data_IF_906828953560
#
_entry.id   IF_906828953560
#
_cell.length_a   1.000
_cell.length_b   1.000
_cell.length_c   1.000
_cell.angle_alpha   90.00
_cell.angle_beta   90.00
_cell.angle_gamma   90.00
#
_symmetry.space_group_name_H-M   'P 1'
#
loop_
_entity.id
_entity.type
_entity.pdbx_description
1 polymer ?
2 polymer ?
3 non-polymer ?
4 water ?
#
# COMPACT_ATOMS: atom_id res chain seq x y z
N UNK A 1 -14.99 -4.16 -6.79
CA UNK A 1 -15.95 -3.65 -7.76
C UNK A 1 -15.85 -4.35 -9.11
N UNK A 2 -16.65 -3.89 -10.07
CA UNK A 2 -16.59 -4.48 -11.41
C UNK A 2 -15.22 -4.38 -12.07
N UNK A 3 -14.40 -3.41 -11.69
CA UNK A 3 -13.11 -3.19 -12.33
C UNK A 3 -11.93 -3.74 -11.54
N UNK A 4 -12.15 -4.25 -10.33
CA UNK A 4 -11.05 -4.77 -9.55
C UNK A 4 -11.45 -4.98 -8.11
N UNK A 5 -10.49 -5.48 -7.33
CA UNK A 5 -10.71 -5.82 -5.93
C UNK A 5 -10.89 -4.57 -5.07
N UNK A 6 -11.76 -4.67 -4.08
CA UNK A 6 -11.97 -3.62 -3.10
C UNK A 6 -11.46 -4.10 -1.74
N UNK A 7 -10.88 -3.18 -0.97
CA UNK A 7 -10.27 -3.52 0.31
C UNK A 7 -10.61 -2.45 1.34
N UNK A 8 -10.64 -2.86 2.60
CA UNK A 8 -10.57 -1.95 3.73
C UNK A 8 -9.21 -2.19 4.40
N UNK A 9 -8.47 -1.12 4.62
CA UNK A 9 -7.16 -1.21 5.25
C UNK A 9 -7.20 -0.38 6.53
N UNK A 10 -6.90 -1.02 7.67
CA UNK A 10 -6.92 -0.36 8.96
C UNK A 10 -5.52 -0.39 9.55
N UNK A 11 -4.96 0.80 9.79
CA UNK A 11 -3.66 0.95 10.42
C UNK A 11 -3.82 0.99 11.93
N UNK A 12 -2.94 0.29 12.63
CA UNK A 12 -2.94 0.29 14.09
C UNK A 12 -1.53 0.45 14.58
N UNK A 13 -1.28 1.46 15.43
CA UNK A 13 0.00 1.58 16.10
C UNK A 13 -0.25 1.43 17.60
N UNK A 14 0.53 0.56 18.24
CA UNK A 14 0.33 0.24 19.64
C UNK A 14 1.65 0.27 20.38
N UNK A 15 1.56 0.50 21.69
CA UNK A 15 2.66 0.40 22.63
C UNK A 15 2.46 -0.85 23.50
N UNK A 16 3.37 -1.82 23.35
CA UNK A 16 3.35 -3.03 24.17
C UNK A 16 4.34 -2.88 25.31
N UNK A 17 3.86 -3.10 26.55
CA UNK A 17 4.71 -3.15 27.74
C UNK A 17 4.46 -4.47 28.44
N UNK A 18 5.47 -5.32 28.49
CA UNK A 18 5.34 -6.65 29.09
C UNK A 18 6.22 -6.77 30.32
N UNK A 19 6.00 -7.84 31.08
CA UNK A 19 6.86 -8.24 32.19
C UNK A 19 8.04 -9.08 31.70
N UNK A 20 9.09 -9.11 32.52
CA UNK A 20 10.27 -9.91 32.23
C UNK A 20 9.94 -11.37 31.95
N UNK A 21 9.01 -11.96 32.71
CA UNK A 21 8.73 -13.39 32.65
C UNK A 21 7.57 -13.73 31.71
N UNK A 22 7.31 -12.91 30.69
CA UNK A 22 6.34 -13.30 29.66
C UNK A 22 6.83 -12.80 28.32
N UNK A 23 6.18 -13.27 27.26
CA UNK A 23 6.40 -12.74 25.94
C UNK A 23 5.37 -11.68 25.60
N UNK A 24 5.56 -11.04 24.44
CA UNK A 24 4.54 -10.14 23.93
C UNK A 24 3.28 -10.88 23.52
N UNK A 25 3.36 -12.20 23.32
CA UNK A 25 2.18 -12.99 23.01
C UNK A 25 1.77 -13.04 21.56
N UNK A 26 2.74 -13.16 20.65
CA UNK A 26 2.40 -13.34 19.25
C UNK A 26 3.49 -14.18 18.58
N UNK A 27 3.14 -14.73 17.42
CA UNK A 27 4.07 -15.49 16.60
C UNK A 27 4.24 -14.76 15.29
N UNK A 28 5.47 -14.38 14.98
CA UNK A 28 5.78 -13.63 13.77
C UNK A 28 6.20 -14.60 12.67
N UNK A 29 5.70 -14.36 11.45
CA UNK A 29 6.06 -15.21 10.32
C UNK A 29 6.40 -14.36 9.11
N UNK A 30 7.47 -14.73 8.43
CA UNK A 30 7.86 -14.08 7.20
C UNK A 30 7.19 -14.74 6.02
N UNK A 31 6.59 -13.93 5.16
CA UNK A 31 5.85 -14.48 4.03
C UNK A 31 6.77 -14.93 2.90
N UNK A 32 7.87 -14.21 2.68
CA UNK A 32 8.87 -14.62 1.68
C UNK A 32 10.23 -14.02 2.01
N UNK A 39 14.33 -6.96 -4.49
CA UNK A 39 13.53 -5.94 -3.84
C UNK A 39 12.05 -6.28 -3.90
N UNK A 40 11.32 -5.91 -2.85
CA UNK A 40 9.91 -6.23 -2.67
C UNK A 40 9.09 -4.94 -2.78
N UNK A 41 7.98 -5.00 -3.52
CA UNK A 41 7.10 -3.86 -3.66
C UNK A 41 5.78 -4.14 -2.96
N UNK A 42 5.43 -3.40 -1.91
CA UNK A 42 4.16 -3.64 -1.21
C UNK A 42 2.96 -3.45 -2.12
N UNK A 43 1.96 -4.28 -1.90
CA UNK A 43 0.65 -4.22 -2.56
C UNK A 43 -0.40 -4.26 -1.47
N UNK A 44 -1.63 -3.83 -1.78
CA UNK A 44 -2.71 -3.96 -0.80
C UNK A 44 -2.85 -5.38 -0.27
N UNK A 45 -2.86 -6.39 -1.15
CA UNK A 45 -3.02 -7.76 -0.69
C UNK A 45 -1.80 -8.27 0.07
N UNK A 46 -0.65 -7.62 -0.11
CA UNK A 46 0.62 -8.10 0.42
C UNK A 46 1.44 -6.89 0.85
N UNK A 47 1.06 -6.22 1.95
CA UNK A 47 1.68 -4.93 2.27
C UNK A 47 3.04 -4.99 2.96
N UNK A 48 3.47 -6.17 3.44
CA UNK A 48 4.75 -6.26 4.16
C UNK A 48 5.22 -7.71 4.18
N UNK A 49 6.52 -7.89 4.43
CA UNK A 49 7.09 -9.23 4.45
C UNK A 49 6.73 -10.03 5.70
N UNK A 50 6.57 -9.38 6.86
CA UNK A 50 6.29 -10.08 8.11
C UNK A 50 4.84 -9.85 8.55
N UNK A 51 4.21 -10.88 9.12
CA UNK A 51 2.85 -10.74 9.63
C UNK A 51 2.69 -11.57 10.90
N UNK A 52 1.60 -11.33 11.61
CA UNK A 52 1.29 -12.08 12.83
C UNK A 52 0.57 -13.38 12.44
N UNK A 53 1.29 -14.50 12.49
CA UNK A 53 0.68 -15.79 12.22
C UNK A 53 -0.33 -16.16 13.30
N UNK A 54 -0.07 -15.78 14.56
CA UNK A 54 -1.03 -15.99 15.63
C UNK A 54 -0.79 -14.96 16.71
N UNK A 55 -1.82 -14.74 17.54
CA UNK A 55 -1.77 -13.82 18.67
C UNK A 55 -2.45 -14.50 19.84
N UNK A 56 -1.76 -14.59 20.98
CA UNK A 56 -2.33 -15.23 22.17
C UNK A 56 -3.50 -14.41 22.68
N UNK A 57 -4.69 -15.01 22.69
CA UNK A 57 -5.85 -14.31 23.20
C UNK A 57 -5.63 -13.95 24.67
N UNK A 58 -5.82 -12.67 25.00
CA UNK A 58 -5.60 -12.20 26.35
C UNK A 58 -4.17 -11.85 26.69
N UNK A 59 -3.22 -12.07 25.79
CA UNK A 59 -1.85 -11.69 26.03
C UNK A 59 -1.62 -10.20 25.81
N UNK A 60 -0.36 -9.78 26.00
CA UNK A 60 0.00 -8.37 25.88
C UNK A 60 -0.41 -7.82 24.51
N UNK A 61 0.00 -8.49 23.43
CA UNK A 61 -0.30 -7.99 22.10
C UNK A 61 -1.80 -7.94 21.83
N UNK A 62 -2.53 -8.98 22.25
CA UNK A 62 -3.99 -9.00 22.10
C UNK A 62 -4.64 -7.83 22.83
N UNK A 63 -4.26 -7.60 24.09
CA UNK A 63 -4.95 -6.57 24.86
C UNK A 63 -4.75 -5.18 24.28
N UNK A 64 -3.63 -4.96 23.59
CA UNK A 64 -3.38 -3.69 22.93
C UNK A 64 -4.11 -3.54 21.59
N UNK A 65 -4.59 -4.65 21.01
CA UNK A 65 -5.34 -4.58 19.77
C UNK A 65 -4.71 -5.26 18.57
N UNK A 66 -3.62 -6.00 18.75
CA UNK A 66 -3.06 -6.72 17.61
C UNK A 66 -3.81 -8.01 17.39
N UNK A 67 -3.86 -8.46 16.13
CA UNK A 67 -4.66 -9.63 15.76
C UNK A 67 -3.93 -10.47 14.72
N UNK A 68 -4.23 -11.77 14.70
CA UNK A 68 -3.71 -12.67 13.67
C UNK A 68 -3.98 -12.09 12.28
N UNK A 69 -2.95 -12.12 11.43
CA UNK A 69 -3.05 -11.61 10.08
C UNK A 69 -2.56 -10.19 9.89
N UNK A 70 -2.39 -9.43 10.97
CA UNK A 70 -1.83 -8.09 10.87
C UNK A 70 -0.44 -8.14 10.26
N UNK A 71 -0.16 -7.25 9.31
CA UNK A 71 1.15 -7.09 8.68
C UNK A 71 1.98 -6.01 9.39
N UNK A 72 3.27 -6.28 9.61
CA UNK A 72 4.10 -5.35 10.36
C UNK A 72 4.72 -4.30 9.44
N UNK A 73 4.49 -3.03 9.76
CA UNK A 73 5.02 -1.88 8.99
C UNK A 73 6.24 -1.25 9.66
N UNK A 74 6.18 -1.01 10.97
CA UNK A 74 7.29 -0.38 11.69
C UNK A 74 7.51 -1.06 13.02
N UNK A 75 8.76 -1.04 13.47
CA UNK A 75 9.13 -1.51 14.80
C UNK A 75 10.01 -0.43 15.44
N UNK A 76 9.51 0.19 16.51
CA UNK A 76 10.32 1.13 17.31
C UNK A 76 10.91 2.23 16.44
N UNK A 77 10.12 2.75 15.50
CA UNK A 77 10.53 3.86 14.67
C UNK A 77 11.36 3.52 13.46
N UNK A 78 11.48 2.25 13.12
CA UNK A 78 12.20 1.81 11.94
C UNK A 78 11.23 1.05 11.03
N UNK A 79 11.25 1.38 9.76
CA UNK A 79 10.40 0.69 8.79
C UNK A 79 10.90 -0.74 8.59
N UNK A 80 9.97 -1.70 8.58
CA UNK A 80 10.32 -3.10 8.37
C UNK A 80 9.52 -3.75 7.25
N UNK A 81 8.89 -2.93 6.40
CA UNK A 81 8.06 -3.47 5.32
C UNK A 81 8.87 -4.43 4.44
N UNK A 82 10.14 -4.12 4.20
CA UNK A 82 10.99 -4.86 3.28
C UNK A 82 12.10 -5.61 3.99
N UNK A 83 12.00 -5.79 5.30
CA UNK A 83 13.09 -6.34 6.09
C UNK A 83 12.81 -7.82 6.35
N UNK A 84 13.87 -8.63 6.33
CA UNK A 84 13.75 -10.07 6.49
C UNK A 84 13.42 -10.48 7.91
N UNK A 85 13.06 -11.76 8.05
CA UNK A 85 12.44 -12.25 9.28
C UNK A 85 13.39 -12.14 10.47
N UNK A 86 14.62 -12.64 10.31
CA UNK A 86 15.54 -12.66 11.45
C UNK A 86 15.91 -11.26 11.90
N UNK A 87 16.02 -10.33 10.94
CA UNK A 87 16.35 -8.96 11.30
C UNK A 87 15.22 -8.30 12.08
N UNK A 88 13.97 -8.54 11.67
CA UNK A 88 12.85 -7.96 12.42
C UNK A 88 12.77 -8.56 13.82
N UNK A 89 12.95 -9.88 13.94
CA UNK A 89 12.93 -10.52 15.24
C UNK A 89 13.97 -9.87 16.15
N UNK A 90 15.17 -9.66 15.62
CA UNK A 90 16.23 -9.03 16.42
C UNK A 90 15.84 -7.62 16.83
N UNK A 91 15.29 -6.83 15.91
CA UNK A 91 14.86 -5.48 16.25
C UNK A 91 13.85 -5.48 17.39
N UNK A 92 12.92 -6.45 17.39
CA UNK A 92 11.95 -6.54 18.47
C UNK A 92 12.63 -6.89 19.80
N UNK A 93 13.60 -7.79 19.76
CA UNK A 93 14.26 -8.18 21.01
C UNK A 93 15.13 -7.05 21.55
N UNK A 94 15.58 -6.14 20.68
CA UNK A 94 16.40 -5.03 21.15
C UNK A 94 15.65 -4.14 22.14
N UNK A 95 14.34 -4.00 21.98
CA UNK A 95 13.57 -3.17 22.87
C UNK A 95 13.25 -3.75 24.24
N UNK A 96 13.64 -4.99 24.49
CA UNK A 96 13.40 -5.60 25.79
C UNK A 96 11.92 -5.81 26.08
N UNK A 97 11.42 -5.17 27.13
CA UNK A 97 10.02 -5.31 27.53
C UNK A 97 9.10 -4.31 26.88
N UNK A 98 9.62 -3.42 26.04
CA UNK A 98 8.84 -2.38 25.38
C UNK A 98 8.92 -2.60 23.88
N UNK A 99 7.77 -2.55 23.21
CA UNK A 99 7.72 -2.65 21.76
C UNK A 99 6.67 -1.67 21.25
N UNK A 100 7.07 -0.74 20.37
CA UNK A 100 6.15 0.13 19.66
C UNK A 100 6.09 -0.38 18.22
N UNK A 101 4.90 -0.71 17.75
CA UNK A 101 4.78 -1.33 16.44
C UNK A 101 3.57 -0.76 15.71
N UNK A 102 3.73 -0.52 14.41
CA UNK A 102 2.63 -0.16 13.53
C UNK A 102 2.35 -1.35 12.63
N UNK A 103 1.08 -1.75 12.55
CA UNK A 103 0.65 -2.83 11.67
C UNK A 103 -0.50 -2.35 10.80
N UNK A 104 -0.80 -3.13 9.77
CA UNK A 104 -1.97 -2.88 8.94
C UNK A 104 -2.79 -4.16 8.90
N UNK A 105 -4.10 -4.02 9.10
CA UNK A 105 -5.05 -5.11 8.90
C UNK A 105 -5.76 -4.89 7.57
N UNK A 106 -5.87 -5.95 6.79
CA UNK A 106 -6.41 -5.89 5.42
C UNK A 106 -7.56 -6.86 5.28
N UNK A 107 -8.72 -6.36 4.84
CA UNK A 107 -9.85 -7.19 4.44
C UNK A 107 -10.05 -7.10 2.94
N UNK A 108 -10.14 -8.26 2.28
CA UNK A 108 -10.34 -8.34 0.83
C UNK A 108 -11.75 -8.81 0.53
N UNK A 109 -12.33 -8.25 -0.54
CA UNK A 109 -13.68 -8.62 -0.95
C UNK A 109 -13.66 -9.35 -2.28
N UNK B 1 -9.64 4.70 12.95
CA UNK B 1 -9.99 4.31 14.30
C UNK B 1 -9.09 4.95 15.35
N UNK B 2 -9.31 4.59 16.62
CA UNK B 2 -8.48 5.19 17.68
C UNK B 2 -7.01 4.81 17.59
N UNK B 3 -6.66 3.72 16.91
CA UNK B 3 -5.28 3.29 16.80
C UNK B 3 -4.61 3.73 15.49
N UNK B 4 -5.35 4.30 14.56
CA UNK B 4 -4.74 4.75 13.32
C UNK B 4 -5.77 4.95 12.23
N UNK B 5 -5.27 5.41 11.08
CA UNK B 5 -6.14 5.78 9.97
C UNK B 5 -6.68 4.55 9.26
N UNK B 6 -7.94 4.64 8.81
CA UNK B 6 -8.60 3.60 8.06
C UNK B 6 -8.87 4.10 6.65
N UNK B 7 -8.71 3.22 5.66
CA UNK B 7 -8.79 3.60 4.25
C UNK B 7 -9.69 2.64 3.49
N UNK B 8 -10.48 3.20 2.59
CA UNK B 8 -11.24 2.45 1.60
C UNK B 8 -10.43 2.44 0.31
N UNK B 9 -10.13 1.25 -0.19
CA UNK B 9 -9.25 1.08 -1.35
C UNK B 9 -10.05 0.40 -2.46
N UNK B 10 -10.13 1.05 -3.63
CA UNK B 10 -10.84 0.51 -4.79
C UNK B 10 -9.85 0.38 -5.94
N UNK B 11 -9.53 -0.85 -6.35
CA UNK B 11 -8.66 -1.07 -7.48
C UNK B 11 -9.50 -1.09 -8.76
N UNK B 12 -8.98 -0.48 -9.81
CA UNK B 12 -9.66 -0.46 -11.11
C UNK B 12 -8.66 -0.76 -12.20
N UNK B 13 -8.97 -1.76 -13.04
CA UNK B 13 -8.16 -2.03 -14.22
C UNK B 13 -9.06 -1.85 -15.44
N UNK B 14 -8.63 -1.01 -16.39
CA UNK B 14 -9.45 -0.67 -17.54
C UNK B 14 -8.63 -0.75 -18.81
N UNK B 15 -9.33 -0.98 -19.91
CA UNK B 15 -8.77 -0.91 -21.24
C UNK B 15 -9.22 0.40 -21.88
N UNK B 16 -8.26 1.25 -22.26
CA UNK B 16 -8.57 2.49 -22.96
C UNK B 16 -8.28 2.33 -24.44
N UNK B 17 -9.29 2.58 -25.28
CA UNK B 17 -9.13 2.58 -26.73
C UNK B 17 -9.57 3.94 -27.24
N UNK B 18 -8.65 4.65 -27.89
CA UNK B 18 -8.94 6.01 -28.33
C UNK B 18 -8.72 6.14 -29.83
N UNK B 19 -9.25 7.21 -30.39
CA UNK B 19 -8.95 7.57 -31.77
C UNK B 19 -7.65 8.37 -31.85
N UNK B 20 -7.05 8.35 -33.04
CA UNK B 20 -5.85 9.11 -33.33
C UNK B 20 -6.00 10.60 -32.95
N UNK B 21 -7.15 11.20 -33.26
CA UNK B 21 -7.34 12.63 -33.16
C UNK B 21 -7.96 13.05 -31.83
N UNK B 22 -7.71 12.29 -30.78
CA UNK B 22 -8.09 12.69 -29.42
C UNK B 22 -7.06 12.16 -28.46
N UNK B 23 -7.12 12.64 -27.22
CA UNK B 23 -6.32 12.08 -26.15
C UNK B 23 -7.14 11.08 -25.35
N UNK B 24 -6.46 10.42 -24.40
CA UNK B 24 -7.19 9.58 -23.46
C UNK B 24 -8.03 10.38 -22.49
N UNK B 25 -7.83 11.69 -22.43
CA UNK B 25 -8.67 12.54 -21.60
C UNK B 25 -8.28 12.59 -20.14
N UNK B 26 -6.99 12.70 -19.85
CA UNK B 26 -6.59 12.91 -18.45
C UNK B 26 -5.26 13.64 -18.42
N UNK B 27 -4.97 14.24 -17.26
CA UNK B 27 -3.70 14.88 -17.00
C UNK B 27 -3.01 14.09 -15.90
N UNK B 28 -1.83 13.57 -16.23
CA UNK B 28 -1.01 12.81 -15.31
C UNK B 28 -0.08 13.75 -14.56
N UNK B 29 0.06 13.53 -13.26
CA UNK B 29 0.95 14.34 -12.44
C UNK B 29 1.76 13.48 -11.49
N UNK B 30 3.04 13.83 -11.35
CA UNK B 30 3.92 13.14 -10.41
C UNK B 30 3.88 13.83 -9.07
N UNK B 31 3.66 13.05 -8.01
CA UNK B 31 3.59 13.61 -6.66
C UNK B 31 4.94 14.04 -6.14
N UNK B 32 6.02 13.37 -6.57
CA UNK B 32 7.37 13.84 -6.33
C UNK B 32 8.29 13.11 -7.30
N UNK B 33 9.53 13.56 -7.36
CA UNK B 33 10.46 13.03 -8.33
C UNK B 33 10.95 11.64 -7.91
N UNK B 34 11.19 10.79 -8.90
CA UNK B 34 11.93 9.55 -8.66
C UNK B 34 13.42 9.86 -8.61
N UNK B 35 14.11 9.25 -7.65
CA UNK B 35 15.54 9.45 -7.49
C UNK B 35 16.25 8.11 -7.41
N UNK B 36 17.43 7.99 -8.05
CA UNK B 36 18.20 6.75 -7.90
C UNK B 36 18.71 6.52 -6.49
N UNK B 37 18.67 7.54 -5.63
CA UNK B 37 19.29 7.43 -4.31
C UNK B 37 18.51 6.47 -3.42
N UNK B 38 17.18 6.48 -3.54
CA UNK B 38 16.34 5.68 -2.67
C UNK B 38 15.02 5.41 -3.37
N UNK B 39 14.56 4.17 -3.34
CA UNK B 39 13.32 3.82 -4.00
C UNK B 39 12.11 4.37 -3.23
N UNK B 40 11.07 4.71 -3.98
CA UNK B 40 9.79 5.03 -3.39
C UNK B 40 9.24 3.82 -2.64
N UNK B 41 8.68 4.07 -1.46
CA UNK B 41 7.96 3.03 -0.72
C UNK B 41 6.49 3.40 -0.65
N UNK B 42 5.61 2.67 -1.34
CA UNK B 42 4.18 2.98 -1.25
C UNK B 42 3.61 2.75 0.15
N UNK B 43 2.60 3.54 0.48
CA UNK B 43 1.79 3.39 1.67
C UNK B 43 0.33 3.41 1.25
N UNK B 44 -0.58 3.01 2.14
CA UNK B 44 -2.01 3.08 1.78
C UNK B 44 -2.48 4.46 1.35
N UNK B 45 -2.07 5.53 2.05
CA UNK B 45 -2.50 6.87 1.67
C UNK B 45 -1.76 7.41 0.44
N UNK B 46 -0.58 6.87 0.14
CA UNK B 46 0.29 7.38 -0.91
C UNK B 46 0.83 6.18 -1.68
N UNK B 47 0.00 5.55 -2.52
CA UNK B 47 0.37 4.23 -3.08
C UNK B 47 1.25 4.26 -4.33
N UNK B 48 1.49 5.41 -4.95
CA UNK B 48 2.26 5.45 -6.20
C UNK B 48 2.70 6.88 -6.47
N UNK B 49 3.75 7.00 -7.30
CA UNK B 49 4.30 8.32 -7.61
C UNK B 49 3.38 9.11 -8.55
N UNK B 50 2.72 8.47 -9.52
CA UNK B 50 1.91 9.20 -10.47
C UNK B 50 0.41 9.04 -10.18
N UNK B 51 -0.34 10.12 -10.39
CA UNK B 51 -1.79 10.09 -10.21
C UNK B 51 -2.48 10.94 -11.27
N UNK B 52 -3.80 10.80 -11.35
CA UNK B 52 -4.61 11.57 -12.30
C UNK B 52 -4.98 12.90 -11.68
N UNK B 53 -4.28 13.97 -12.08
CA UNK B 53 -4.60 15.32 -11.58
C UNK B 53 -5.98 15.75 -12.04
N UNK B 54 -6.39 15.38 -13.25
CA UNK B 54 -7.73 15.65 -13.70
C UNK B 54 -8.10 14.61 -14.73
N UNK B 55 -9.42 14.49 -14.95
CA UNK B 55 -9.98 13.57 -15.93
C UNK B 55 -11.09 14.30 -16.67
N UNK B 56 -11.00 14.34 -17.99
CA UNK B 56 -11.99 15.02 -18.82
C UNK B 56 -13.33 14.32 -18.72
N UNK B 57 -14.33 15.03 -18.18
CA UNK B 57 -15.66 14.47 -18.07
C UNK B 57 -16.17 14.05 -19.44
N UNK B 58 -16.58 12.79 -19.57
CA UNK B 58 -17.06 12.26 -20.84
C UNK B 58 -15.98 11.82 -21.79
N UNK B 59 -14.71 12.06 -21.48
CA UNK B 59 -13.62 11.56 -22.28
C UNK B 59 -13.46 10.04 -22.16
N UNK B 60 -12.43 9.54 -22.86
CA UNK B 60 -12.19 8.10 -22.94
C UNK B 60 -11.94 7.50 -21.56
N UNK B 61 -11.02 8.10 -20.80
CA UNK B 61 -10.70 7.59 -19.47
C UNK B 61 -11.91 7.66 -18.55
N UNK B 62 -12.63 8.78 -18.56
CA UNK B 62 -13.84 8.92 -17.77
C UNK B 62 -14.83 7.81 -18.06
N UNK B 63 -15.11 7.59 -19.35
CA UNK B 63 -16.13 6.61 -19.69
C UNK B 63 -15.74 5.20 -19.25
N UNK B 64 -14.45 4.91 -19.15
CA UNK B 64 -14.02 3.59 -18.69
C UNK B 64 -13.99 3.46 -17.16
N UNK B 65 -14.16 4.56 -16.44
CA UNK B 65 -14.27 4.53 -14.99
C UNK B 65 -13.14 5.23 -14.25
N UNK B 66 -12.20 5.88 -14.92
CA UNK B 66 -11.12 6.57 -14.23
C UNK B 66 -11.58 7.92 -13.73
N UNK B 67 -11.00 8.35 -12.61
CA UNK B 67 -11.46 9.55 -11.92
C UNK B 67 -10.26 10.32 -11.41
N UNK B 68 -10.46 11.63 -11.23
CA UNK B 68 -9.43 12.47 -10.65
C UNK B 68 -9.03 11.94 -9.28
N UNK B 69 -7.72 11.93 -9.02
CA UNK B 69 -7.20 11.41 -7.77
C UNK B 69 -6.76 9.95 -7.81
N UNK B 70 -7.11 9.19 -8.84
CA UNK B 70 -6.66 7.80 -8.93
C UNK B 70 -5.13 7.73 -9.08
N UNK B 71 -4.50 6.80 -8.35
CA UNK B 71 -3.06 6.56 -8.43
C UNK B 71 -2.75 5.45 -9.44
N UNK B 72 -1.72 5.65 -10.26
CA UNK B 72 -1.34 4.70 -11.30
C UNK B 72 -0.42 3.61 -10.77
N UNK B 73 -0.86 2.36 -10.87
CA UNK B 73 -0.10 1.19 -10.39
C UNK B 73 0.63 0.48 -11.54
N UNK B 74 -0.05 0.25 -12.66
CA UNK B 74 0.51 -0.49 -13.80
C UNK B 74 0.14 0.18 -15.11
N UNK B 75 1.07 0.10 -16.07
CA UNK B 75 0.84 0.54 -17.45
C UNK B 75 1.25 -0.60 -18.36
N UNK B 76 0.28 -1.15 -19.10
CA UNK B 76 0.55 -2.17 -20.13
C UNK B 76 1.41 -3.32 -19.57
N UNK B 77 1.00 -3.83 -18.41
CA UNK B 77 1.67 -4.96 -17.79
C UNK B 77 2.98 -4.66 -17.11
N UNK B 78 3.33 -3.40 -16.91
CA UNK B 78 4.57 -2.99 -16.25
C UNK B 78 4.23 -2.15 -15.04
N UNK B 79 4.84 -2.46 -13.91
CA UNK B 79 4.58 -1.73 -12.66
C UNK B 79 5.25 -0.36 -12.70
N UNK B 80 4.51 0.67 -12.30
CA UNK B 80 5.02 2.05 -12.38
C UNK B 80 4.83 2.75 -11.02
N UNK B 81 4.60 1.96 -9.97
CA UNK B 81 4.43 2.52 -8.62
C UNK B 81 5.60 3.42 -8.26
N UNK B 82 6.82 3.01 -8.62
CA UNK B 82 8.04 3.69 -8.21
C UNK B 82 8.71 4.46 -9.33
N UNK B 83 8.03 4.67 -10.45
CA UNK B 83 8.65 5.18 -11.67
C UNK B 83 8.33 6.66 -11.82
N UNK B 84 9.31 7.43 -12.28
CA UNK B 84 9.16 8.88 -12.39
C UNK B 84 8.27 9.30 -13.55
N UNK B 85 8.01 10.61 -13.61
CA UNK B 85 6.92 11.13 -14.43
C UNK B 85 7.18 10.90 -15.92
N UNK B 86 8.34 11.34 -16.41
CA UNK B 86 8.52 11.32 -17.86
C UNK B 86 8.71 9.90 -18.37
N UNK B 87 9.25 9.01 -17.54
CA UNK B 87 9.29 7.60 -17.95
C UNK B 87 7.88 7.04 -18.09
N UNK B 88 6.98 7.36 -17.16
CA UNK B 88 5.62 6.83 -17.26
C UNK B 88 4.90 7.43 -18.46
N UNK B 89 5.09 8.73 -18.70
CA UNK B 89 4.52 9.35 -19.90
C UNK B 89 4.98 8.62 -21.14
N UNK B 90 6.28 8.31 -21.22
CA UNK B 90 6.82 7.58 -22.37
C UNK B 90 6.18 6.21 -22.50
N UNK B 91 6.01 5.50 -21.39
CA UNK B 91 5.41 4.18 -21.44
C UNK B 91 3.98 4.24 -21.97
N UNK B 92 3.24 5.28 -21.59
CA UNK B 92 1.89 5.45 -22.11
C UNK B 92 1.92 5.75 -23.60
N UNK B 93 2.81 6.65 -24.04
CA UNK B 93 2.87 7.00 -25.45
C UNK B 93 3.31 5.83 -26.32
N UNK B 94 4.11 4.92 -25.78
CA UNK B 94 4.54 3.76 -26.56
C UNK B 94 3.36 2.92 -27.03
N UNK B 95 2.25 2.94 -26.28
CA UNK B 95 1.09 2.12 -26.62
C UNK B 95 0.22 2.67 -27.73
N UNK B 96 0.43 3.90 -28.16
CA UNK B 96 -0.39 4.48 -29.21
C UNK B 96 -1.81 4.71 -28.77
N UNK B 97 -2.77 4.12 -29.47
CA UNK B 97 -4.17 4.38 -29.18
C UNK B 97 -4.77 3.43 -28.17
N UNK B 98 -3.96 2.53 -27.59
CA UNK B 98 -4.41 1.55 -26.62
C UNK B 98 -3.64 1.73 -25.32
N UNK B 99 -4.37 1.77 -24.20
CA UNK B 99 -3.76 1.82 -22.87
C UNK B 99 -4.48 0.85 -21.96
N UNK B 100 -3.75 -0.12 -21.40
CA UNK B 100 -4.25 -0.92 -20.28
C UNK B 100 -3.57 -0.39 -19.03
N UNK B 101 -4.37 0.06 -18.07
CA UNK B 101 -3.84 0.67 -16.87
C UNK B 101 -4.57 0.11 -15.65
N UNK B 102 -3.84 -0.12 -14.56
CA UNK B 102 -4.43 -0.41 -13.26
C UNK B 102 -4.21 0.81 -12.38
N UNK B 103 -5.28 1.27 -11.71
CA UNK B 103 -5.17 2.37 -10.74
C UNK B 103 -5.82 1.95 -9.43
N UNK B 104 -5.57 2.74 -8.38
CA UNK B 104 -6.26 2.59 -7.10
C UNK B 104 -6.86 3.95 -6.69
N UNK B 105 -8.11 3.91 -6.23
CA UNK B 105 -8.73 5.05 -5.58
C UNK B 105 -8.68 4.82 -4.08
N UNK B 106 -8.18 5.82 -3.35
CA UNK B 106 -7.99 5.75 -1.91
C UNK B 106 -8.84 6.84 -1.26
N UNK B 107 -9.67 6.46 -0.28
CA UNK B 107 -10.47 7.42 0.46
C UNK B 107 -10.35 7.12 1.95
N UNK B 108 -10.15 8.16 2.74
CA UNK B 108 -10.14 8.00 4.19
C UNK B 108 -11.54 7.66 4.70
N UNK B 109 -11.65 6.59 5.46
CA UNK B 109 -12.94 6.14 5.96
C UNK B 109 -13.46 7.12 7.00
N UNK B 110 -14.75 7.44 6.99
CA UNK B 110 -15.30 8.39 7.98
C UNK B 110 -15.21 7.84 9.39
N UNK B 111 -15.46 8.73 10.35
CA UNK B 111 -15.45 8.37 11.76
C UNK B 111 -16.85 8.45 12.35
N UNK C 1 8.30 -17.43 14.61
CA UNK C 1 9.06 -17.12 15.82
C UNK C 1 8.13 -16.52 16.86
N UNK C 2 8.08 -17.15 18.02
CA UNK C 2 7.23 -16.70 19.12
C UNK C 2 7.94 -15.62 19.92
N UNK C 3 7.28 -14.48 20.12
CA UNK C 3 7.86 -13.36 20.84
C UNK C 3 6.98 -12.92 22.02
N UNK D 1 1.05 16.45 -17.27
CA UNK D 1 1.14 16.16 -18.69
C UNK D 1 -0.21 15.67 -19.19
N UNK D 2 -0.80 16.40 -20.14
CA UNK D 2 -2.08 15.99 -20.71
C UNK D 2 -1.86 14.86 -21.71
N UNK D 3 -2.68 13.81 -21.59
CA UNK D 3 -2.52 12.59 -22.38
C UNK D 3 -3.84 12.17 -23.01
#
# INVERSE_FOLDING_TARGET
GPLGSDYIIKEKTVLLQKKDSEGFGFVLRGAKAQTPIEEFTPTPAFPALQYLESVDEGGVAWRAGLRMGDFLIEVNGQNVVKVGHRQVVNMIRQGGNTLMVKVVMVTRHPDM
GPLGSDYIIKEKTVLLQKKDSEGFGFVLRGAKAQTPIEEFTPTPAFPALQYLESVDEGGVAWRAGLRMGDFLIEVNGQNVVKVGHRQVVNMIRQGGNTLMVKVVMVTRHPDM
TRL
TRL
#
